data_IF_355812855769
#
_entry.id   IF_355812855769
#
_cell.length_a   1.000
_cell.length_b   1.000
_cell.length_c   1.000
_cell.angle_alpha   90.00
_cell.angle_beta   90.00
_cell.angle_gamma   90.00
#
_symmetry.space_group_name_H-M   'P 1'
#
loop_
_entity.id
_entity.type
_entity.pdbx_description
1 polymer ?
#
# COMPACT_ATOMS: atom_id res chain seq x y z
N UNK A 1 -3.23 -17.96 -4.24
CA UNK A 1 -2.38 -16.64 -4.29
C UNK A 1 -3.15 -15.61 -4.97
N UNK A 2 -3.49 -15.83 -6.19
CA UNK A 2 -4.23 -14.80 -7.24
C UNK A 2 -5.30 -14.57 -6.78
N UNK A 3 -6.38 -15.62 -6.24
CA UNK A 3 -7.53 -14.99 -5.21
C UNK A 3 -7.01 -13.68 -4.24
N UNK A 4 -6.28 -13.72 -3.55
CA UNK A 4 -5.26 -13.17 -2.74
C UNK A 4 -5.03 -11.74 -3.28
N UNK A 5 -4.39 -11.46 -4.33
CA UNK A 5 -4.02 -10.61 -5.29
C UNK A 5 -5.17 -10.13 -5.75
N UNK A 6 -6.37 -10.78 -6.42
CA UNK A 6 -7.07 -10.21 -6.82
C UNK A 6 -8.36 -9.30 -5.73
N UNK A 7 -8.38 -10.13 -4.99
CA UNK A 7 -9.05 -9.56 -3.19
C UNK A 7 -8.76 -8.26 -2.81
N UNK A 8 -7.51 -7.99 -3.28
CA UNK A 8 -6.34 -6.85 -3.03
C UNK A 8 -6.55 -5.88 -4.30
N UNK A 9 -6.83 -6.32 -5.14
CA UNK A 9 -6.74 -5.47 -6.23
C UNK A 9 -8.28 -4.77 -6.50
N UNK A 10 -9.00 -5.53 -5.89
CA UNK A 10 -10.71 -5.08 -6.17
C UNK A 10 -11.17 -3.80 -5.12
N UNK A 11 -10.17 -4.71 -4.12
CA UNK A 11 -10.88 -3.55 -2.69
C UNK A 11 -10.01 -2.22 -2.46
N UNK A 12 -8.57 -2.65 -2.82
CA UNK A 12 -7.71 -1.47 -3.03
C UNK A 12 -8.48 -0.11 -4.39
N UNK A 13 -9.35 -0.28 -5.57
CA UNK A 13 -9.63 -0.26 -6.70
C UNK A 13 -11.00 0.88 -5.82
N UNK A 14 -12.06 -0.01 -5.01
CA UNK A 14 -13.30 0.69 -4.32
C UNK A 14 -12.77 1.53 -3.38
N UNK A 15 -11.62 1.20 -2.45
CA UNK A 15 -10.88 2.10 -1.28
C UNK A 15 -10.30 3.67 -2.24
N UNK A 16 -10.03 3.45 -2.93
CA UNK A 16 -9.25 5.00 -4.18
C UNK A 16 -10.48 5.18 -4.52
N UNK A 17 -11.52 4.67 -5.19
CA UNK A 17 -12.46 5.45 -5.81
C UNK A 17 -13.56 6.29 -4.78
N UNK A 18 -13.64 5.54 -3.36
CA UNK A 18 -14.67 6.39 -2.54
C UNK A 18 -13.50 7.32 -1.64
N UNK A 19 -11.92 6.81 -1.72
CA UNK A 19 -11.66 8.08 -0.49
C UNK A 19 -11.13 9.01 -1.38
N UNK A 20 -10.59 8.86 -2.79
CA UNK A 20 -10.62 10.66 -3.37
C UNK A 20 -11.68 11.31 -3.61
N UNK A 21 -13.12 10.64 -4.08
CA UNK A 21 -14.34 11.16 -3.80
C UNK A 21 -14.72 11.93 -2.66
N UNK A 22 -14.25 11.03 -1.20
CA UNK A 22 -14.40 11.62 -0.26
C UNK A 22 -12.97 12.83 0.25
N UNK A 23 -12.23 12.58 -0.32
CA UNK A 23 -11.09 13.73 0.22
C UNK A 23 -10.76 14.98 -0.56
N UNK A 24 -11.46 15.05 -2.07
CA UNK A 24 -11.01 15.86 -3.07
C UNK A 24 -12.71 16.11 -3.61
N UNK A 25 -12.73 17.43 -4.17
CA UNK A 25 -13.46 18.15 -4.80
C UNK A 25 -14.35 17.42 -6.14
N UNK A 26 -12.75 17.25 -6.64
CA UNK A 26 -12.23 16.56 -7.97
C UNK A 26 -12.56 15.54 -8.19
N UNK A 27 -12.77 14.37 -7.41
CA UNK A 27 -12.67 13.13 -7.05
C UNK A 27 -11.71 12.59 -7.65
N UNK A 28 -11.61 10.98 -7.97
CA UNK A 28 -11.03 10.30 -9.19
C UNK A 28 -11.93 9.70 -9.98
N UNK A 29 -11.13 9.70 -11.30
CA UNK A 29 -12.24 8.99 -12.21
C UNK A 29 -12.15 7.25 -12.42
N UNK A 30 -12.65 6.66 -12.59
CA UNK A 30 -13.51 5.70 -12.79
C UNK A 30 -11.99 4.53 -12.93
N UNK A 31 -11.73 5.01 -14.17
CA UNK A 31 -10.27 4.58 -14.75
C UNK A 31 -9.03 4.18 -14.00
N UNK A 32 -9.20 5.50 -13.65
CA UNK A 32 -7.56 5.75 -12.94
C UNK A 32 -7.74 4.97 -11.55
N UNK A 33 -9.03 5.15 -10.67
CA UNK A 33 -9.35 4.28 -9.86
C UNK A 33 -8.80 3.01 -9.59
N UNK A 34 -9.53 2.38 -11.19
CA UNK A 34 -9.45 1.24 -11.72
C UNK A 34 -8.14 0.85 -11.92
N UNK A 35 -6.86 1.53 -12.52
CA UNK A 35 -5.62 1.12 -12.78
C UNK A 35 -4.44 0.76 -11.62
N UNK A 36 -5.00 2.19 -10.36
CA UNK A 36 -4.43 2.03 -9.38
C UNK A 36 -4.68 0.93 -8.73
N UNK A 37 -5.99 0.37 -8.50
CA UNK A 37 -6.10 -1.18 -8.03
C UNK A 37 -5.54 -1.84 -8.44
N UNK A 38 -4.87 -2.01 -10.05
CA UNK A 38 -4.65 -3.22 -10.62
C UNK A 38 -2.95 -2.93 -10.31
N UNK A 39 -2.58 -1.69 -10.53
CA UNK A 39 -0.92 -1.72 -9.46
C UNK A 39 -0.69 -2.36 -8.29
N UNK A 40 -2.24 -1.80 -7.49
CA UNK A 40 -1.88 -2.42 -6.17
C UNK A 40 -1.64 -3.34 -5.87
N UNK A 41 -2.22 -4.11 -7.04
CA UNK A 41 -2.70 -6.00 -6.81
C UNK A 41 -0.82 -6.40 -7.46
N UNK A 42 -0.33 -5.71 -8.61
CA UNK A 42 1.03 -6.27 -8.65
C UNK A 42 2.22 -5.57 -7.86
N UNK A 43 1.89 -4.57 -6.95
CA UNK A 43 3.14 -4.37 -5.67
C UNK A 43 2.32 -5.11 -4.42
N UNK A 44 1.44 -5.45 -4.33
CA UNK A 44 1.16 -6.70 -3.17
C UNK A 44 1.83 -7.68 -3.42
N UNK A 45 1.74 -8.00 -5.08
CA UNK A 45 2.06 -9.62 -5.74
C UNK A 45 3.90 -9.91 -5.36
N UNK A 46 4.24 -8.38 -5.55
CA UNK A 46 6.17 -8.05 -5.88
C UNK A 46 6.47 -8.10 -4.33
N UNK A 47 5.51 -7.22 -3.33
CA UNK A 47 5.78 -6.88 -1.60
C UNK A 47 6.26 -8.16 -1.32
N UNK A 48 5.32 -9.15 -1.30
CA UNK A 48 5.43 -9.53 -0.45
C UNK A 48 5.69 -11.22 -0.96
N UNK A 49 6.39 -11.23 -2.07
CA UNK A 49 7.67 -12.18 -2.47
C UNK A 49 9.08 -11.57 -2.04
N UNK A 50 8.92 -10.01 -1.81
CA UNK A 50 9.88 -9.44 -1.57
C UNK A 50 10.38 -9.59 0.04
N UNK A 51 9.31 -9.30 0.59
CA UNK A 51 9.29 -9.39 2.17
C UNK A 51 9.05 -11.14 3.05
N UNK A 52 8.67 -12.17 2.17
CA UNK A 52 8.65 -13.41 2.24
C UNK A 52 9.87 -14.37 1.90
N UNK A 53 10.72 -13.70 1.38
CA UNK A 53 12.14 -14.51 1.36
C UNK A 53 13.21 -13.79 2.91
N UNK A 54 12.70 -12.78 3.09
CA UNK A 54 13.57 -12.18 5.01
C UNK A 54 12.75 -12.94 6.12
N UNK A 55 11.10 -13.24 5.68
CA UNK A 55 10.36 -13.78 6.63
C UNK A 55 10.33 -15.22 6.86
N UNK A 56 10.85 -16.07 5.39
CA UNK A 56 10.60 -17.54 5.15
C UNK A 56 11.16 -18.36 6.44
N UNK A 57 12.15 -17.86 7.21
CA UNK A 57 12.28 -19.04 8.64
C UNK A 57 11.32 -19.19 9.49
N UNK A 58 10.82 -17.73 9.89
CA UNK A 58 9.73 -17.47 10.78
C UNK A 58 8.34 -18.22 10.53
N UNK A 59 8.20 -18.29 8.87
CA UNK A 59 6.71 -19.09 8.58
C UNK A 59 6.82 -20.33 7.70
N UNK A 60 7.98 -20.93 7.84
CA UNK A 60 8.07 -21.96 7.09
C UNK A 60 8.89 -23.23 8.69
N UNK A 61 8.72 -22.70 9.99
CA UNK A 61 9.32 -23.15 10.66
C UNK A 61 8.93 -22.72 11.96
N UNK A 62 7.09 -22.96 12.16
CA UNK A 62 6.11 -21.91 12.85
C UNK A 62 6.86 -22.18 14.48
N UNK A 63 6.86 -21.26 15.40
CA UNK A 63 7.15 -21.78 16.76
C UNK A 63 8.91 -22.15 17.20
N UNK A 64 9.57 -22.69 16.21
CA UNK A 64 11.05 -22.36 16.26
C UNK A 64 11.92 -21.22 16.78
N UNK A 65 11.19 -20.33 16.23
CA UNK A 65 12.13 -19.08 16.01
C UNK A 65 10.79 -18.03 17.17
N UNK A 66 11.36 -17.23 17.84
CA UNK A 66 10.75 -16.29 18.42
C UNK A 66 11.34 -14.53 17.89
N UNK A 67 10.33 -13.68 17.49
CA UNK A 67 10.62 -12.60 17.19
C UNK A 67 10.03 -11.28 17.32
N UNK A 68 10.04 -10.08 17.86
CA UNK A 68 9.47 -9.25 18.09
C UNK A 68 8.94 -8.33 16.93
N UNK A 69 7.41 -7.73 16.57
CA UNK A 69 7.17 -7.02 15.68
C UNK A 69 7.85 -6.16 15.06
N UNK A 70 8.84 -5.67 16.02
CA UNK A 70 9.61 -4.59 15.65
C UNK A 70 11.35 -5.13 14.97
N UNK A 71 11.35 -6.26 15.65
CA UNK A 71 12.30 -6.68 14.79
C UNK A 71 12.15 -7.11 13.42
N UNK A 72 10.81 -7.89 13.00
CA UNK A 72 10.57 -8.31 11.95
C UNK A 72 10.18 -7.23 10.70
N UNK A 73 9.63 -5.92 11.20
CA UNK A 73 9.58 -4.57 10.81
C UNK A 73 10.81 -4.06 10.23
N UNK A 74 11.87 -4.14 11.11
CA UNK A 74 13.43 -3.98 10.94
C UNK A 74 14.37 -4.60 9.51
N UNK A 75 13.78 -5.98 9.64
CA UNK A 75 14.41 -7.05 8.67
C UNK A 75 13.52 -6.63 7.07
N UNK A 76 12.45 -5.89 7.18
CA UNK A 76 11.97 -6.01 6.14
C UNK A 76 11.42 -4.47 5.48
N UNK A 77 11.90 -3.46 6.24
CA UNK A 77 11.60 -2.10 6.43
C UNK A 77 11.60 -1.17 4.96
N UNK A 78 13.45 -1.97 4.48
CA UNK A 78 14.24 -0.88 3.66
C UNK A 78 13.07 -1.18 2.26
N UNK A 79 12.98 -2.63 1.92
CA UNK A 79 12.07 -3.40 1.44
C UNK A 79 10.62 -2.58 1.10
N UNK A 80 10.11 -2.22 1.84
CA UNK A 80 8.88 -1.93 2.11
C UNK A 80 8.41 -0.46 1.70
N UNK A 81 9.89 0.25 2.27
CA UNK A 81 10.25 1.94 2.26
C UNK A 81 9.86 2.14 0.22
N UNK A 82 10.90 1.20 -0.40
CA UNK A 82 11.03 0.85 -1.80
C UNK A 82 10.56 0.70 -2.68
N UNK A 83 9.71 -0.20 -2.16
CA UNK A 83 8.39 -0.61 -2.91
C UNK A 83 6.96 0.16 -2.71
N UNK A 84 6.79 0.48 -1.78
CA UNK A 84 5.79 1.76 -1.66
C UNK A 84 6.04 3.23 -2.07
N UNK A 85 7.59 3.54 -1.84
CA UNK A 85 7.86 4.86 -2.43
C UNK A 85 7.48 5.14 -4.22
N UNK A 86 8.17 3.83 -4.40
CA UNK A 86 7.22 3.15 -5.86
C UNK A 86 6.59 3.28 -6.37
N UNK A 87 5.53 2.87 -5.51
CA UNK A 87 3.90 2.33 -5.39
C UNK A 87 3.35 3.86 -6.20
N UNK A 88 4.25 4.47 -4.74
CA UNK A 88 3.56 6.07 -4.88
C UNK A 88 4.04 7.15 -5.89
N UNK A 89 4.51 7.09 -6.15
CA UNK A 89 5.20 7.80 -7.80
C UNK A 89 5.05 7.45 -8.95
N UNK A 90 4.43 6.07 -8.83
CA UNK A 90 3.58 5.15 -10.18
C UNK A 90 2.18 5.95 -9.58
N UNK A 91 1.52 6.03 -9.32
CA UNK A 91 0.29 6.16 -8.68
C UNK A 91 0.60 7.82 -9.02
N UNK A 92 0.70 8.79 -8.49
CA UNK A 92 1.03 9.99 -9.17
C UNK A 92 0.99 10.25 -10.61
N UNK A 93 1.58 9.41 -11.16
CA UNK A 93 1.84 9.23 -13.21
C UNK A 93 0.32 9.27 -12.97
N UNK A 94 -0.30 7.86 -12.65
CA UNK A 94 -1.76 7.62 -12.90
C UNK A 94 -2.48 8.69 -12.65
N UNK A 95 -2.77 9.24 -11.43
CA UNK A 95 -3.75 10.27 -11.46
C UNK A 95 -3.45 11.79 -12.05
N UNK A 96 -2.14 11.92 -13.00
CA UNK A 96 -1.79 13.04 -13.64
C UNK A 96 -2.27 12.46 -15.13
N UNK A 97 -2.35 11.71 -15.47
CA UNK A 97 -2.70 11.23 -16.68
C UNK A 97 -4.45 10.76 -16.47
N UNK A 98 -4.84 10.23 -15.89
CA UNK A 98 -5.98 10.17 -16.08
C UNK A 98 -7.00 10.58 -15.60
N UNK A 99 -6.71 11.39 -14.14
CA UNK A 99 -7.30 12.41 -13.16
C UNK A 99 -7.36 13.73 -13.22
N UNK A 100 -6.91 14.28 -14.59
CA UNK A 100 -6.36 15.29 -14.57
C UNK A 100 -7.10 17.08 -13.38
N UNK A 101 -8.20 16.95 -13.19
CA UNK A 101 -8.60 17.74 -12.31
C UNK A 101 -8.30 17.52 -11.10
N UNK A 102 -7.99 16.19 -10.33
CA UNK A 102 -7.84 15.82 -9.17
C UNK A 102 -6.29 16.08 -9.20
N UNK A 103 -5.14 15.84 -9.77
CA UNK A 103 -3.82 16.31 -10.42
C UNK A 103 -3.75 17.72 -10.06
N UNK A 104 -4.44 18.84 -10.80
CA UNK A 104 -4.50 20.34 -10.37
C UNK A 104 -5.36 20.28 -9.05
N UNK A 105 -6.23 20.39 -8.11
CA UNK A 105 -6.42 20.75 -7.12
C UNK A 105 -4.88 19.79 -6.13
N UNK A 106 -4.64 19.04 -6.42
CA UNK A 106 -3.54 18.37 -5.62
C UNK A 106 -1.86 19.39 -5.79
N UNK A 107 -2.01 19.76 -6.77
CA UNK A 107 -0.68 21.01 -7.79
C UNK A 107 -1.12 22.12 -6.86
N UNK A 108 -2.31 22.38 -7.17
CA UNK A 108 -2.41 23.82 -6.80
C UNK A 108 -2.72 24.76 -5.62
N UNK A 109 -3.50 23.35 -4.68
CA UNK A 109 -3.31 23.49 -3.16
C UNK A 109 -1.96 24.01 -2.30
N UNK A 110 -0.77 23.46 -2.93
CA UNK A 110 0.52 22.63 -3.03
C UNK A 110 1.34 24.24 -3.05
N UNK A 111 0.46 25.09 -3.92
CA UNK A 111 1.68 26.57 -4.58
C UNK A 111 0.99 27.62 -3.97
N UNK A 112 -0.13 27.75 -2.78
CA UNK A 112 -0.61 28.58 -2.36
C UNK A 112 -0.15 29.04 -0.77
N UNK A 113 0.08 27.63 -0.04
CA UNK A 113 0.24 27.19 1.36
C UNK A 113 -1.20 27.15 2.22
N UNK A 114 -2.45 26.77 1.57
CA UNK A 114 -3.56 26.62 2.21
C UNK A 114 -3.19 24.83 2.69
N UNK A 115 -3.58 24.30 3.85
CA UNK A 115 -3.16 23.46 4.17
C UNK A 115 -3.58 22.30 3.50
N UNK A 116 -2.00 21.84 3.63
CA UNK A 116 -1.07 20.67 2.25
C UNK A 116 -2.45 19.86 2.20
N UNK A 117 -2.92 19.60 0.99
CA UNK A 117 -3.41 18.13 0.83
C UNK A 117 -2.38 17.36 -0.05
N UNK A 118 -0.92 17.39 -0.19
CA UNK A 118 -0.13 16.38 -0.71
C UNK A 118 -0.12 15.28 0.37
N UNK A 119 0.03 15.71 1.91
CA UNK A 119 -0.15 14.54 2.81
C UNK A 119 -1.56 14.12 3.05
N UNK A 120 -2.70 14.56 2.44
CA UNK A 120 -3.78 13.47 2.07
C UNK A 120 -3.86 12.46 1.10
N UNK A 121 -2.78 13.00 0.14
CA UNK A 121 -2.64 12.08 -1.03
C UNK A 121 -2.15 11.04 -0.73
N UNK A 122 -0.94 11.51 -0.27
CA UNK A 122 0.23 10.57 0.25
C UNK A 122 -0.34 9.63 1.06
N UNK A 123 -1.43 10.13 2.19
CA UNK A 123 -1.92 9.25 3.32
C UNK A 123 -3.18 8.14 2.12
N UNK A 124 -4.11 8.71 1.68
CA UNK A 124 -4.97 8.10 0.97
C UNK A 124 -3.93 6.62 -0.25
N UNK A 125 -3.48 7.17 -0.62
CA UNK A 125 -2.40 5.82 -1.12
C UNK A 125 -1.67 4.88 -1.01
N UNK A 126 -1.14 5.53 0.75
CA UNK A 126 -0.33 4.56 1.48
C UNK A 126 -1.02 3.63 1.86
N UNK A 127 -2.34 3.87 2.67
CA UNK A 127 -3.26 3.06 3.46
C UNK A 127 -3.09 1.79 3.16
N UNK A 128 -4.08 1.37 2.01
CA UNK A 128 -3.80 0.09 1.42
C UNK A 128 -2.75 -0.76 1.74
N UNK A 129 -1.38 -0.11 0.85
CA UNK A 129 -0.09 -0.37 1.43
C UNK A 129 0.70 -0.97 2.76
N UNK A 130 0.26 0.32 3.77
CA UNK A 130 0.58 0.00 5.16
C UNK A 130 -0.53 -1.30 5.89
N UNK A 131 -1.38 -0.93 5.05
CA UNK A 131 -2.49 -2.29 5.88
C UNK A 131 -2.17 -3.52 5.14
N UNK A 132 -1.84 -3.80 4.12
CA UNK A 132 -1.29 -5.12 3.93
C UNK A 132 0.33 -5.75 4.27
N UNK A 133 0.75 -4.17 4.43
CA UNK A 133 2.29 -4.77 5.30
C UNK A 133 2.06 -5.04 6.58
N UNK A 134 1.45 -4.32 7.88
CA UNK A 134 0.64 -4.70 8.52
C UNK A 134 0.37 -6.39 9.05
N UNK A 135 -0.67 -6.53 8.35
CA UNK A 135 -0.97 -8.13 8.08
C UNK A 135 0.06 -8.64 7.54
N UNK A 136 0.67 -8.83 6.74
CA UNK A 136 2.43 -9.82 6.49
C UNK A 136 2.81 -9.87 7.85
N UNK A 137 3.52 -8.59 8.66
CA UNK A 137 4.19 -8.34 9.83
C UNK A 137 3.35 -9.37 11.30
N UNK A 138 1.74 -9.53 10.95
CA UNK A 138 1.20 -9.80 12.06
C UNK A 138 1.24 -11.50 11.72
N UNK A 139 0.64 -12.01 10.69
CA UNK A 139 0.61 -13.07 10.37
C UNK A 139 1.69 -14.15 10.89
N UNK A 140 2.99 -13.38 10.42
CA UNK A 140 4.25 -13.23 10.62
C UNK A 140 4.95 -13.61 11.92
N UNK A 141 4.41 -12.61 13.00
CA UNK A 141 4.49 -12.78 14.52
C UNK A 141 3.59 -14.14 15.04
N UNK A 142 2.44 -14.26 14.64
CA UNK A 142 1.27 -15.17 15.08
C UNK A 142 2.44 -16.49 14.89
N UNK A 143 3.40 -16.86 13.73
CA UNK A 143 4.03 -17.83 13.46
C UNK A 143 5.46 -18.16 14.23
N UNK A 144 5.81 -16.70 15.23
CA UNK A 144 6.81 -17.02 16.02
C UNK A 144 6.62 -17.42 17.65
N UNK A 145 4.54 -17.42 18.06
CA UNK A 145 4.44 -17.63 19.08
C UNK A 145 4.93 -19.18 19.17
N UNK A 146 5.32 -19.61 20.37
CA UNK A 146 5.21 -21.20 20.54
C UNK A 146 4.25 -21.64 20.50
N UNK A 147 3.46 -22.98 20.21
CA UNK A 147 2.68 -23.39 19.59
C UNK A 147 2.11 -24.14 20.99
N UNK A 148 1.17 -23.77 21.55
CA UNK A 148 0.56 -24.03 22.63
C UNK A 148 0.05 -25.38 22.63
#
# INVERSE_FOLDING_TARGET
>A
MVAVVAGWAFAAFLYFKIAFEAGFHSGISLVAALLLGILFGVFVFAASGAYAFRLARFNIEPGRYSASALTLVGLTFWRFFLGTALFGVVARLVIFGFAPGLSREIRWRSYYGIADEGPLFVLIILAPALLHYASCILTTRQNTAPAR
#
